data_IF_434507016821
#
_entry.id   IF_434507016821
#
_cell.length_a   1.000
_cell.length_b   1.000
_cell.length_c   1.000
_cell.angle_alpha   90.00
_cell.angle_beta   90.00
_cell.angle_gamma   90.00
#
_symmetry.space_group_name_H-M   'P 1'
#
loop_
_entity.id
_entity.type
_entity.pdbx_description
1 polymer ?
#
# COMPACT_ATOMS: atom_id res chain seq x y z
N UNK A 1 -2.62 -12.56 -2.20
CA UNK A 1 -3.24 -11.74 -3.55
C UNK A 1 -1.67 -12.19 -4.16
N UNK A 2 -2.04 -12.51 -5.71
CA UNK A 2 -0.92 -12.21 -7.10
C UNK A 2 -0.66 -11.04 -7.17
N UNK A 3 -0.90 -9.87 -6.40
CA UNK A 3 -0.83 -8.53 -7.06
C UNK A 3 0.33 -7.79 -6.44
N UNK A 4 1.11 -6.86 -7.44
CA UNK A 4 2.17 -6.00 -6.82
C UNK A 4 1.22 -4.85 -5.97
N UNK A 5 2.20 -3.59 -5.31
CA UNK A 5 1.79 -2.54 -4.27
C UNK A 5 0.97 -2.08 -6.12
N UNK A 6 2.19 -1.44 -6.81
CA UNK A 6 2.00 -1.02 -8.16
C UNK A 6 0.67 -1.19 -8.80
N UNK A 7 0.42 -2.37 -8.88
CA UNK A 7 -0.76 -3.01 -9.78
C UNK A 7 -1.85 -2.64 -8.78
N UNK A 8 -1.85 -2.60 -7.89
CA UNK A 8 -3.09 -2.06 -6.52
C UNK A 8 -3.43 -0.93 -6.79
N UNK A 9 -2.44 0.23 -6.70
CA UNK A 9 -2.51 1.62 -6.63
C UNK A 9 -2.77 2.38 -7.94
N UNK A 10 -2.68 1.33 -8.46
CA UNK A 10 -3.27 1.95 -10.43
C UNK A 10 -4.47 1.72 -10.36
N UNK A 11 -4.91 0.74 -9.33
CA UNK A 11 -6.76 0.56 -10.21
C UNK A 11 -7.40 1.66 -9.35
N UNK A 12 -6.77 2.25 -8.05
CA UNK A 12 -7.42 3.29 -7.61
C UNK A 12 -7.16 4.42 -7.54
N UNK A 13 -6.72 4.87 -8.91
CA UNK A 13 -6.23 6.20 -9.09
C UNK A 13 -7.41 6.96 -9.94
N UNK A 14 -8.61 6.09 -9.80
CA UNK A 14 -9.67 6.34 -10.30
C UNK A 14 -10.37 8.04 -10.24
N UNK A 15 -10.51 8.15 -9.24
CA UNK A 15 -10.75 9.65 -8.72
C UNK A 15 -10.70 10.41 -7.13
N UNK A 16 -10.11 9.36 -6.38
CA UNK A 16 -10.37 9.59 -4.83
C UNK A 16 -8.33 9.56 -4.17
N UNK A 17 -8.37 10.39 -3.76
CA UNK A 17 -7.12 10.49 -2.96
C UNK A 17 -7.17 9.75 -1.46
N UNK A 18 -6.95 8.93 -1.38
CA UNK A 18 -6.90 8.30 0.30
C UNK A 18 -5.36 8.02 1.00
N UNK A 19 -4.82 8.23 2.24
CA UNK A 19 -4.20 8.54 2.85
C UNK A 19 -3.68 6.52 3.15
N UNK A 20 -2.32 6.23 2.46
CA UNK A 20 -2.01 4.54 2.50
C UNK A 20 -1.37 4.71 3.57
N UNK A 21 -1.24 3.75 4.85
CA UNK A 21 -0.12 3.43 5.50
C UNK A 21 0.43 1.35 4.84
N UNK A 22 1.63 1.82 4.35
CA UNK A 22 2.45 0.50 3.84
C UNK A 22 3.17 -0.07 5.26
N UNK A 23 2.78 -1.27 5.43
CA UNK A 23 3.76 -2.21 6.32
C UNK A 23 4.28 -3.06 5.95
N UNK A 24 5.50 -3.49 6.14
CA UNK A 24 5.90 -5.09 5.89
C UNK A 24 6.64 -5.80 7.07
N UNK A 25 5.62 -6.69 7.74
CA UNK A 25 5.59 -7.19 8.97
C UNK A 25 5.01 -6.24 9.86
N UNK A 26 5.99 -6.08 11.22
CA UNK A 26 5.69 -4.65 12.13
C UNK A 26 6.32 -3.66 11.22
N UNK A 27 6.82 -2.96 10.22
CA UNK A 27 7.75 -1.54 9.44
C UNK A 27 6.95 -1.32 9.23
N UNK A 28 6.92 0.01 9.14
CA UNK A 28 5.82 1.27 8.40
C UNK A 28 6.93 1.36 7.38
N UNK A 29 6.75 0.88 6.42
CA UNK A 29 7.83 1.45 4.50
C UNK A 29 7.38 2.72 4.60
N UNK A 30 6.25 2.69 4.45
CA UNK A 30 5.46 4.11 4.08
C UNK A 30 3.96 4.39 4.16
N UNK A 31 3.65 6.10 4.63
CA UNK A 31 2.45 6.91 5.05
C UNK A 31 2.63 7.94 4.30
N UNK A 32 1.32 7.60 3.57
CA UNK A 32 0.94 9.18 3.02
C UNK A 32 -0.02 8.95 1.72
N UNK A 33 0.18 9.67 0.76
CA UNK A 33 -0.85 9.93 -0.42
C UNK A 33 -0.14 8.40 -1.40
N UNK A 34 -1.40 7.97 -1.84
CA UNK A 34 -0.94 6.81 -3.00
C UNK A 34 -0.31 7.74 -4.08
N UNK A 35 -0.24 8.66 -4.92
CA UNK A 35 0.28 9.17 -5.87
C UNK A 35 1.80 8.89 -6.03
N UNK A 36 2.07 9.15 -4.28
CA UNK A 36 3.60 9.47 -4.01
C UNK A 36 4.37 8.36 -3.47
N UNK A 37 3.51 7.16 -3.75
CA UNK A 37 4.35 6.00 -3.21
C UNK A 37 5.55 5.73 -3.98
N UNK A 38 6.70 5.69 -3.29
CA UNK A 38 8.13 5.02 -4.22
C UNK A 38 8.22 4.41 -4.66
N UNK A 39 9.06 4.15 -6.14
CA UNK A 39 8.81 3.33 -7.01
C UNK A 39 9.38 2.12 -6.70
N UNK A 40 10.52 1.95 -5.70
CA UNK A 40 11.40 0.64 -4.96
C UNK A 40 10.30 -0.43 -4.37
N UNK A 41 9.25 0.28 -3.38
CA UNK A 41 8.05 -0.35 -2.79
C UNK A 41 7.17 -0.64 -3.83
N UNK A 42 6.67 -0.30 -4.84
CA UNK A 42 5.91 -0.98 -5.70
C UNK A 42 5.96 -2.26 -6.01
N UNK A 43 7.34 -2.36 -6.13
CA UNK A 43 7.06 -3.96 -7.00
C UNK A 43 6.65 -5.31 -5.19
N UNK A 44 6.57 -4.42 -4.01
CA UNK A 44 6.26 -5.64 -3.33
C UNK A 44 4.93 -6.06 -3.43
N UNK A 45 4.44 -7.65 -2.90
CA UNK A 45 3.55 -7.95 -3.26
C UNK A 45 2.49 -8.01 -2.19
N UNK A 46 1.35 -7.64 -2.08
CA UNK A 46 0.19 -6.95 -1.68
C UNK A 46 0.34 -8.58 -0.95
N UNK A 47 0.01 -8.26 0.67
CA UNK A 47 -0.39 -9.85 1.76
C UNK A 47 -1.68 -9.57 2.25
N UNK A 48 -2.29 -8.31 2.39
CA UNK A 48 -2.97 -7.88 2.97
C UNK A 48 -3.96 -6.76 2.84
N UNK A 49 -4.93 -6.43 3.19
CA UNK A 49 -5.57 -4.63 2.80
C UNK A 49 -6.59 -4.65 3.70
N UNK A 50 -6.56 -3.57 4.60
CA UNK A 50 -7.54 -3.37 5.74
C UNK A 50 -8.22 -1.67 6.08
N UNK A 51 -8.69 -1.24 6.41
CA UNK A 51 -8.80 0.12 7.14
C UNK A 51 -8.28 0.40 8.54
N UNK A 52 -7.41 1.16 8.31
CA UNK A 52 -6.50 1.29 9.48
C UNK A 52 -7.09 3.02 10.27
N UNK A 53 -8.45 2.39 11.32
CA UNK A 53 -9.45 3.23 11.90
C UNK A 53 -8.24 4.12 12.69
N UNK A 54 -7.19 3.88 13.32
CA UNK A 54 -5.98 4.75 14.14
C UNK A 54 -6.10 6.09 13.40
N UNK A 55 -5.63 5.91 11.89
CA UNK A 55 -4.74 6.56 11.37
C UNK A 55 -5.54 7.05 10.25
N UNK A 56 -6.64 7.24 10.23
CA UNK A 56 -7.59 6.83 9.17
C UNK A 56 -7.59 7.38 7.93
N UNK A 57 -6.72 5.53 7.35
CA UNK A 57 -5.74 5.31 6.07
C UNK A 57 -6.15 3.99 5.52
N UNK A 58 -5.81 3.49 4.63
CA UNK A 58 -5.64 2.03 3.93
C UNK A 58 -4.42 1.73 4.10
N UNK A 59 -4.94 0.44 5.21
CA UNK A 59 -3.83 -0.02 5.57
C UNK A 59 -3.58 -1.20 4.45
N UNK A 60 -2.11 -0.97 4.15
CA UNK A 60 -1.31 -2.63 3.47
C UNK A 60 -0.30 -3.26 3.67
N UNK A 61 -0.16 -4.85 4.02
CA UNK A 61 0.65 -5.04 4.29
C UNK A 61 1.34 -5.78 3.53
N UNK A 62 2.59 -5.46 3.10
CA UNK A 62 3.32 -5.76 1.89
C UNK A 62 4.94 -7.26 2.23
N UNK A 63 5.14 -7.88 1.36
CA UNK A 63 5.82 -8.47 1.69
C UNK A 63 6.93 -9.05 0.23
N UNK A 64 8.25 -9.17 0.34
CA UNK A 64 9.15 -9.82 -0.82
C UNK A 64 9.05 -10.73 -1.67
N UNK A 65 8.76 -10.42 -3.05
CA UNK A 65 8.81 -11.21 -3.59
C UNK A 65 9.57 -12.72 -3.30
N UNK A 66 9.25 -13.85 -2.58
CA UNK A 66 9.66 -15.02 -2.72
C UNK A 66 9.47 -15.64 -4.27
#
# INVERSE_FOLDING_TARGET
MNQTLGDFLKITSADDYYIVNIRKGREQIYFGYENEVPEDIKSLKVTEIYIDWASEALGIHVSDEE
#
